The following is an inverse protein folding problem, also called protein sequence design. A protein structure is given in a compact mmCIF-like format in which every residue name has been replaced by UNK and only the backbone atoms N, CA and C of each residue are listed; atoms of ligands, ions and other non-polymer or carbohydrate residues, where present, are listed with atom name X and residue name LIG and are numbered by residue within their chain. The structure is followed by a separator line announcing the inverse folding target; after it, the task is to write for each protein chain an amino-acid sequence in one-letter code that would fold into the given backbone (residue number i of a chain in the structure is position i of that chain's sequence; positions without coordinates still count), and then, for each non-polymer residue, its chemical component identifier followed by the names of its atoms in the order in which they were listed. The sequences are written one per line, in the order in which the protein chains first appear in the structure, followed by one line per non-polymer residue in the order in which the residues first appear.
data_IF_391476653590
#
_entry.id   IF_391476653590
#
_cell.length_a   1.000
_cell.length_b   1.000
_cell.length_c   1.000
_cell.angle_alpha   90.00
_cell.angle_beta   90.00
_cell.angle_gamma   90.00
#
_symmetry.space_group_name_H-M   'P 1'
#
loop_
_entity.id
_entity.type
_entity.pdbx_description
1 polymer ?
#
# COMPACT_ATOMS: atom_id res chain seq x y z
N UNK A 1 7.28 -9.64 -1.46
CA UNK A 1 6.70 -9.60 -0.35
C UNK A 1 8.23 -8.78 0.60
N UNK A 2 7.80 -7.96 1.38
CA UNK A 2 7.93 -7.50 2.26
C UNK A 2 8.91 -8.32 3.90
N UNK A 3 7.93 -8.83 4.21
CA UNK A 3 8.08 -9.49 5.30
C UNK A 3 7.77 -11.23 5.33
N UNK A 4 8.97 -12.06 4.29
CA UNK A 4 8.68 -13.49 4.55
C UNK A 4 8.99 -13.57 5.47
N UNK A 5 9.97 -13.14 6.36
CA UNK A 5 10.77 -14.60 7.54
C UNK A 5 8.77 -13.70 8.46
N UNK A 6 8.23 -12.77 8.66
CA UNK A 6 7.40 -12.95 9.89
C UNK A 6 6.25 -13.71 8.95
N UNK A 7 6.00 -13.96 8.02
CA UNK A 7 5.38 -14.69 7.49
C UNK A 7 5.63 -16.33 7.15
N UNK A 8 6.44 -16.73 7.24
CA UNK A 8 7.12 -18.35 7.59
C UNK A 8 6.92 -18.12 9.05
N UNK A 9 7.27 -17.92 9.66
CA UNK A 9 7.26 -17.56 11.30
C UNK A 9 5.47 -18.01 11.81
N UNK A 10 5.07 -17.05 11.08
CA UNK A 10 3.46 -17.28 11.25
C UNK A 10 3.05 -15.68 11.97
N UNK A 11 4.11 -14.83 11.95
CA UNK A 11 3.26 -13.38 12.51
C UNK A 11 2.27 -13.16 11.97
N UNK A 12 1.59 -12.42 12.84
CA UNK A 12 0.54 -11.47 11.99
C UNK A 12 0.87 -10.93 11.20
N UNK A 13 1.37 -9.39 11.48
CA UNK A 13 1.70 -8.21 10.95
C UNK A 13 3.46 -8.31 10.96
N UNK A 14 4.08 -8.57 12.24
CA UNK A 14 5.32 -8.24 12.52
C UNK A 14 6.71 -8.82 11.96
N UNK A 15 7.85 -8.00 11.86
CA UNK A 15 8.55 -8.43 11.32
C UNK A 15 9.39 -9.68 12.54
N UNK A 16 10.45 -10.09 12.48
CA UNK A 16 10.98 -11.21 13.52
C UNK A 16 11.56 -10.02 14.50
N UNK A 17 11.93 -8.66 14.23
CA UNK A 17 12.00 -8.05 15.50
C UNK A 17 10.77 -7.49 16.11
N UNK A 18 9.70 -7.70 15.85
CA UNK A 18 8.51 -7.46 16.65
C UNK A 18 7.90 -6.21 15.59
N UNK A 19 7.98 -5.50 14.78
CA UNK A 19 8.17 -4.09 14.78
C UNK A 19 6.65 -4.71 13.48
N UNK A 20 5.63 -3.77 13.31
CA UNK A 20 5.24 -3.45 12.34
C UNK A 20 5.75 -2.29 11.11
N UNK A 21 6.28 -3.42 10.01
CA UNK A 21 7.23 -2.87 9.03
C UNK A 21 6.10 -1.73 8.12
N UNK A 22 4.77 -1.69 8.01
CA UNK A 22 3.73 -0.81 7.72
C UNK A 22 3.63 0.42 8.29
N UNK A 23 4.70 0.26 9.62
CA UNK A 23 4.54 1.80 10.62
C UNK A 23 5.43 2.55 10.42
N UNK A 24 6.75 1.43 9.80
CA UNK A 24 8.17 2.19 9.47
C UNK A 24 8.27 3.13 7.79
N UNK A 25 7.91 3.65 7.39
CA UNK A 25 7.61 4.18 6.13
C UNK A 25 8.16 5.59 6.21
N UNK A 26 8.03 6.08 6.96
CA UNK A 26 8.17 7.78 7.45
C UNK A 26 10.35 8.22 7.69
N UNK A 27 10.34 7.10 8.86
CA UNK A 27 12.01 7.12 8.61
C UNK A 27 12.66 5.18 8.88
N UNK A 28 12.68 4.72 7.75
CA UNK A 28 13.29 3.47 8.15
C UNK A 28 14.72 3.25 8.17
N UNK A 29 15.06 2.46 9.16
CA UNK A 29 16.16 2.25 9.22
C UNK A 29 17.00 1.28 8.42
N UNK A 30 18.17 1.74 8.07
CA UNK A 30 18.93 0.25 7.13
C UNK A 30 18.82 -0.89 8.30
N UNK A 31 19.65 -0.75 9.25
CA UNK A 31 19.72 -2.00 10.38
C UNK A 31 18.55 -2.20 10.40
N UNK A 32 17.50 -1.73 11.23
CA UNK A 32 16.09 -2.72 11.78
C UNK A 32 14.69 -3.04 10.99
N UNK A 33 14.35 -1.86 9.79
CA UNK A 33 13.52 -2.31 8.52
C UNK A 33 14.54 -2.16 7.32
N UNK A 34 15.40 -3.17 7.04
CA UNK A 34 16.12 -3.09 5.95
C UNK A 34 15.41 -2.97 4.58
N UNK A 35 14.16 -4.15 4.54
CA UNK A 35 12.94 -4.27 3.86
C UNK A 35 12.16 -2.99 3.07
N UNK A 36 11.67 -2.35 4.17
CA UNK A 36 11.21 -0.81 3.85
C UNK A 36 12.60 0.22 3.49
N UNK A 37 13.31 0.28 4.48
CA UNK A 37 14.39 1.25 3.56
C UNK A 37 15.01 0.79 2.11
N UNK A 38 15.19 -0.25 1.59
CA UNK A 38 15.71 -0.19 0.39
C UNK A 38 14.59 -0.27 -0.72
N UNK A 39 13.08 -0.58 -0.37
CA UNK A 39 11.73 0.00 -1.13
C UNK A 39 12.22 1.51 -1.30
N UNK A 40 11.72 2.09 -0.11
CA UNK A 40 11.59 3.76 -0.24
C UNK A 40 12.87 4.36 -1.33
N UNK A 41 14.02 3.49 -0.98
CA UNK A 41 15.52 4.20 -1.59
C UNK A 41 14.92 4.05 -2.76
N UNK A 42 14.83 2.67 -3.50
CA UNK A 42 14.16 2.29 -4.49
C UNK A 42 13.19 2.73 -5.40
N UNK A 43 11.94 3.79 -4.40
CA UNK A 43 11.42 4.34 -5.11
C UNK A 43 11.45 5.47 -5.38
N UNK A 44 12.51 6.37 -4.40
CA UNK A 44 13.25 8.03 -4.61
C UNK A 44 14.02 7.33 -6.01
N UNK A 45 15.09 7.02 -5.89
CA UNK A 45 15.89 6.91 -6.82
C UNK A 45 15.00 6.48 -8.57
N UNK A 46 13.81 6.12 -8.40
CA UNK A 46 13.23 5.33 -10.07
C UNK A 46 12.23 6.63 -10.26
N UNK A 47 11.83 7.44 -9.29
CA UNK A 47 11.73 9.16 -9.65
C UNK A 47 12.45 9.99 -9.96
N UNK A 48 14.04 10.30 -9.67
CA UNK A 48 15.08 10.46 -10.44
C UNK A 48 15.11 10.69 -11.52
N UNK A 49 14.71 9.22 -12.06
CA UNK A 49 14.57 9.38 -13.60
C UNK A 49 13.69 8.75 -14.75
N UNK A 50 12.27 8.79 -13.90
CA UNK A 50 11.30 8.72 -13.91
C UNK A 50 9.65 8.70 -13.37
N UNK A 51 8.71 8.65 -13.72
CA UNK A 51 7.29 8.79 -13.15
C UNK A 51 7.24 7.80 -12.82
N UNK A 52 6.51 7.47 -11.71
CA UNK A 52 5.52 6.18 -11.41
C UNK A 52 4.39 6.64 -11.93
N UNK A 53 3.83 5.52 -12.40
CA UNK A 53 2.48 5.86 -12.98
C UNK A 53 1.47 4.89 -11.43
N UNK A 54 1.98 4.05 -10.99
CA UNK A 54 1.20 3.48 -10.16
C UNK A 54 2.01 2.96 -8.67
N UNK A 55 1.36 2.48 -7.84
CA UNK A 55 1.92 1.91 -6.36
C UNK A 55 1.03 1.66 -5.75
N UNK A 56 0.92 0.12 -5.85
CA UNK A 56 0.06 -0.65 -4.68
C UNK A 56 0.99 -1.26 -3.95
N UNK A 57 -0.02 -1.48 -2.62
CA UNK A 57 0.36 -2.02 -1.54
C UNK A 57 -0.48 -3.21 -0.92
N UNK A 58 -0.23 -4.30 -1.21
CA UNK A 58 -1.36 -5.15 -1.19
C UNK A 58 -1.15 -6.17 0.52
N UNK A 59 -2.31 -6.06 0.85
CA UNK A 59 -1.91 -6.81 2.46
C UNK A 59 -3.62 -7.21 3.00
N UNK A 60 -3.62 -8.16 3.72
CA UNK A 60 -4.86 -8.33 4.29
C UNK A 60 -5.23 -7.75 5.36
N UNK A 61 -6.79 -7.29 5.87
CA UNK A 61 -7.75 -6.79 6.87
C UNK A 61 -8.34 -7.41 7.61
N UNK A 62 -8.68 -6.97 8.97
CA UNK A 62 -8.91 -7.54 9.66
C UNK A 62 -10.56 -7.55 9.98
N UNK A 63 -11.49 -6.63 9.48
CA UNK A 63 -12.71 -6.04 9.71
C UNK A 63 -13.10 -6.57 8.54
N UNK A 64 -12.52 -5.48 7.40
CA UNK A 64 -13.28 -5.59 5.93
C UNK A 64 -13.55 -7.46 4.80
N UNK A 65 -14.56 -7.38 4.66
CA UNK A 65 -14.16 -8.49 3.58
C UNK A 65 -14.11 -8.31 2.36
N UNK A 66 -13.57 -9.20 1.46
CA UNK A 66 -13.76 -8.93 -0.29
C UNK A 66 -12.34 -8.76 -0.09
N UNK A 67 -12.36 -8.07 -1.41
CA UNK A 67 -11.86 -6.52 -2.54
C UNK A 67 -11.92 -5.01 -2.03
N UNK A 68 -11.30 -4.81 -1.56
CA UNK A 68 -11.01 -2.74 -1.42
C UNK A 68 -9.98 -2.42 -1.68
N UNK A 69 -9.96 -0.88 -1.52
CA UNK A 69 -8.73 0.13 -1.75
C UNK A 69 -8.62 1.17 -0.88
N UNK A 70 -7.80 1.22 -0.02
CA UNK A 70 -7.41 2.57 -0.26
C UNK A 70 -6.36 3.63 -0.44
N UNK A 71 -6.92 4.76 -1.04
CA UNK A 71 -6.41 5.52 -1.70
C UNK A 71 -6.23 7.19 -0.90
N UNK A 72 -5.33 8.21 -1.76
CA UNK A 72 -5.30 9.54 -1.36
C UNK A 72 -5.74 10.12 -2.10
N UNK A 73 -6.88 10.79 -1.15
CA UNK A 73 -7.87 12.14 -1.79
C UNK A 73 -6.97 13.03 -2.68
N UNK A 74 -7.12 13.52 -3.87
CA UNK A 74 -6.76 14.94 -4.44
C UNK A 74 -6.92 15.70 -4.49
N UNK A 75 -6.19 16.35 -3.92
CA UNK A 75 -6.76 18.05 -3.43
C UNK A 75 -7.05 18.49 -4.75
N UNK A 76 -6.27 18.39 -6.03
CA UNK A 76 -6.43 19.48 -6.97
C UNK A 76 -7.50 19.60 -8.07
N UNK A 77 -8.41 20.53 -7.89
CA UNK A 77 -9.99 20.34 -8.09
C UNK A 77 -10.04 20.07 -10.20
N UNK A 78 -8.92 20.21 -10.64
CA UNK A 78 -9.00 19.86 -12.08
C UNK A 78 -8.79 17.89 -12.18
N UNK A 79 -7.90 17.28 -11.47
CA UNK A 79 -8.01 15.86 -11.03
C UNK A 79 -9.11 15.33 -10.22
N UNK A 80 -9.73 15.93 -9.12
CA UNK A 80 -10.55 15.81 -8.63
C UNK A 80 -11.55 14.65 -8.72
N UNK A 81 -11.39 13.48 -7.76
CA UNK A 81 -11.70 12.02 -8.21
C UNK A 81 -11.68 11.29 -9.19
N UNK A 82 -10.32 11.28 -9.89
CA UNK A 82 -9.38 10.71 -10.38
C UNK A 82 -8.75 9.42 -9.55
N UNK A 83 -8.77 9.16 -8.44
CA UNK A 83 -7.93 8.51 -7.43
C UNK A 83 -9.30 7.20 -7.17
N UNK A 84 -10.36 7.64 -8.02
CA UNK A 84 -11.89 6.71 -7.79
C UNK A 84 -11.94 6.28 -8.85
N UNK A 85 -11.30 6.13 -10.26
CA UNK A 85 -11.60 6.16 -11.58
C UNK A 85 -10.97 4.13 -11.53
N UNK A 86 -10.05 3.98 -11.27
CA UNK A 86 -9.13 2.87 -11.17
C UNK A 86 -9.96 1.56 -10.14
N UNK A 87 -10.52 2.03 -9.36
CA UNK A 87 -11.21 0.96 -8.02
C UNK A 87 -12.55 1.04 -8.89
N UNK A 88 -13.22 2.13 -9.62
CA UNK A 88 -14.51 1.81 -10.03
C UNK A 88 -14.29 0.91 -11.13
N UNK A 89 -13.52 0.84 -12.14
CA UNK A 89 -13.39 0.22 -13.05
C UNK A 89 -12.98 -1.11 -12.38
N UNK A 90 -12.41 -1.18 -11.46
CA UNK A 90 -12.25 -2.67 -10.70
C UNK A 90 -13.43 -3.32 -10.48
N UNK A 91 -14.18 -2.62 -9.53
CA UNK A 91 -15.38 -2.84 -9.15
C UNK A 91 -16.03 -3.49 -10.29
N UNK A 92 -16.09 -3.03 -11.83
CA UNK A 92 -16.97 -3.61 -12.81
C UNK A 92 -17.00 -4.27 -13.63
N UNK A 93 -15.26 -5.09 -13.08
CA UNK A 93 -14.76 -6.47 -13.85
C UNK A 93 -14.80 -7.19 -13.03
N UNK A 94 -14.83 -7.07 -11.29
CA UNK A 94 -14.74 -7.98 -10.48
C UNK A 94 -15.69 -8.26 -9.25
N UNK A 95 -16.86 -8.96 -9.04
CA UNK A 95 -18.21 -9.09 -8.42
C UNK A 95 -17.33 -9.40 -7.06
N UNK A 96 -16.27 -9.65 -6.58
CA UNK A 96 -15.79 -9.82 -5.04
C UNK A 96 -15.14 -8.40 -4.34
N UNK A 97 -14.94 -7.08 -5.82
CA UNK A 97 -14.55 -6.11 -5.32
C UNK A 97 -15.67 -5.38 -4.66
N UNK A 98 -15.53 -4.43 -3.44
CA UNK A 98 -16.37 -3.88 -2.96
C UNK A 98 -15.96 -2.43 -2.87
N UNK A 99 -16.67 -1.71 -3.76
CA UNK A 99 -16.14 -0.33 -4.09
C UNK A 99 -16.91 0.93 -2.89
N UNK A 100 -18.04 0.35 -2.53
CA UNK A 100 -18.71 1.04 -0.87
C UNK A 100 -17.44 0.99 0.38
N UNK A 101 -16.89 -0.39 0.09
CA UNK A 101 -15.82 -0.08 1.48
C UNK A 101 -14.39 0.86 1.23
N UNK A 102 -14.05 1.14 -0.47
CA UNK A 102 -12.95 2.02 -0.08
C UNK A 102 -12.94 3.43 0.38
N UNK A 103 -11.92 3.85 0.95
CA UNK A 103 -11.75 4.89 1.13
C UNK A 103 -10.72 5.63 0.76
N UNK A 104 -10.72 7.01 0.70
CA UNK A 104 -10.22 8.06 -0.77
C UNK A 104 -9.16 8.94 0.35
N UNK A 105 -10.11 9.48 1.68
CA UNK A 105 -9.55 10.34 2.31
C UNK A 105 -8.97 10.38 3.25
N UNK A 106 -7.79 9.67 2.68
CA UNK A 106 -6.29 9.45 3.16
C UNK A 106 -4.71 9.86 3.05
#
# INVERSE_FOLDING_TARGET
MLNPDGVIVGNYRCSLAAVDLNRQWSNPSNRYHPEIYATKTMIVKTLDSRRIAFYCDIHGHSRNKNLFMYGCENKEEKIRLWEKVFPLMFHKKCDSFDFDCCNFAI
#
